data_IF_996610849039
#
_entry.id   IF_996610849039
#
_cell.length_a   1.000
_cell.length_b   1.000
_cell.length_c   1.000
_cell.angle_alpha   90.00
_cell.angle_beta   90.00
_cell.angle_gamma   90.00
#
_symmetry.space_group_name_H-M   'P 1'
#
loop_
_entity.id
_entity.type
_entity.pdbx_description
1 polymer ?
#
# COMPACT_ATOMS: atom_id res chain seq x y z
N UNK A 1 37.18 -15.65 30.41
CA UNK A 1 35.92 -15.08 30.67
C UNK A 1 35.40 -14.20 29.58
N UNK A 2 35.69 -12.75 29.02
CA UNK A 2 34.97 -12.38 28.17
C UNK A 2 34.97 -12.85 26.94
N UNK A 3 36.00 -13.38 26.03
CA UNK A 3 35.22 -14.05 24.93
C UNK A 3 34.24 -14.97 24.96
N UNK A 4 34.22 -16.14 25.93
CA UNK A 4 33.00 -16.71 26.08
C UNK A 4 31.24 -15.78 26.30
N UNK A 5 31.72 -14.65 27.09
CA UNK A 5 30.27 -14.14 27.13
C UNK A 5 30.16 -13.47 26.04
N UNK A 6 30.76 -13.04 25.14
CA UNK A 6 30.67 -12.64 23.95
C UNK A 6 30.11 -13.64 22.76
N UNK A 7 31.16 -14.78 23.06
CA UNK A 7 30.15 -16.13 22.61
C UNK A 7 28.84 -16.49 22.83
N UNK A 8 28.48 -16.37 23.96
CA UNK A 8 27.02 -16.31 24.24
C UNK A 8 26.55 -15.26 24.01
N UNK A 9 26.89 -14.26 24.08
CA UNK A 9 25.82 -13.48 23.49
C UNK A 9 25.39 -13.39 22.15
N UNK A 10 26.49 -13.42 20.97
CA UNK A 10 26.13 -14.05 19.54
C UNK A 10 25.17 -15.03 19.67
N UNK A 11 25.82 -16.17 20.55
CA UNK A 11 24.95 -17.42 20.14
C UNK A 11 22.82 -16.68 20.51
N UNK A 12 22.86 -16.05 21.81
CA UNK A 12 21.41 -15.86 21.65
C UNK A 12 20.94 -14.66 20.97
N UNK A 13 22.12 -13.91 20.27
CA UNK A 13 21.44 -13.24 19.32
C UNK A 13 21.22 -14.07 17.58
N UNK A 14 22.01 -15.07 17.49
CA UNK A 14 21.37 -15.73 16.69
C UNK A 14 20.49 -16.66 16.63
N UNK A 15 20.37 -17.02 18.17
CA UNK A 15 18.85 -17.74 18.43
C UNK A 15 17.63 -17.18 18.37
N UNK A 16 17.93 -15.52 18.91
CA UNK A 16 16.79 -14.82 18.66
C UNK A 16 15.96 -14.47 17.28
N UNK A 17 17.39 -14.00 16.30
CA UNK A 17 17.32 -13.86 15.13
C UNK A 17 16.40 -14.94 14.52
N UNK A 18 16.98 -16.23 14.80
CA UNK A 18 16.54 -17.75 14.41
C UNK A 18 14.90 -18.03 14.85
N UNK A 19 14.71 -17.27 15.73
CA UNK A 19 13.06 -17.35 16.31
C UNK A 19 11.99 -15.96 16.11
N UNK A 20 12.48 -15.17 15.54
CA UNK A 20 12.20 -13.79 14.93
C UNK A 20 11.84 -14.21 13.98
N UNK A 21 12.52 -14.86 12.97
CA UNK A 21 12.35 -14.78 11.43
C UNK A 21 11.57 -16.13 11.12
N UNK A 22 11.04 -16.92 12.20
CA UNK A 22 10.18 -17.84 11.97
C UNK A 22 8.59 -17.84 12.48
N UNK A 23 8.01 -16.84 12.13
CA UNK A 23 6.86 -16.80 12.88
C UNK A 23 6.79 -16.57 14.28
N UNK A 24 7.24 -15.64 15.10
CA UNK A 24 7.38 -15.66 16.66
C UNK A 24 6.21 -15.98 17.32
N UNK A 25 6.29 -16.82 17.99
CA UNK A 25 5.09 -17.29 19.30
C UNK A 25 4.76 -15.81 19.57
N UNK A 26 3.24 -15.74 19.97
CA UNK A 26 2.53 -14.00 20.56
C UNK A 26 3.46 -13.47 22.22
N UNK A 27 3.93 -14.93 22.56
CA UNK A 27 5.08 -14.46 24.00
C UNK A 27 6.28 -14.05 23.86
N UNK A 28 6.81 -14.43 22.62
CA UNK A 28 7.89 -13.79 22.42
C UNK A 28 8.12 -12.44 21.49
N UNK A 29 7.26 -12.37 21.26
CA UNK A 29 6.61 -10.92 20.70
C UNK A 29 6.59 -9.94 21.48
N UNK A 30 6.02 -10.18 22.62
CA UNK A 30 5.24 -9.88 23.92
C UNK A 30 6.42 -9.33 24.93
N UNK A 31 7.66 -9.73 25.03
CA UNK A 31 8.37 -10.02 26.13
C UNK A 31 9.83 -8.98 25.66
N UNK A 32 10.34 -8.90 24.65
CA UNK A 32 11.20 -8.05 23.83
C UNK A 32 10.85 -7.77 22.52
N UNK A 33 10.85 -8.73 22.02
CA UNK A 33 10.95 -8.42 19.87
C UNK A 33 9.89 -7.53 19.64
N UNK A 34 8.93 -6.93 19.73
CA UNK A 34 8.07 -5.66 19.79
C UNK A 34 8.33 -4.47 19.85
N UNK A 35 9.46 -4.34 21.16
CA UNK A 35 10.19 -3.04 21.85
C UNK A 35 11.54 -3.06 20.89
N UNK A 36 12.07 -4.03 20.70
CA UNK A 36 13.39 -3.76 19.68
C UNK A 36 12.79 -3.38 18.48
N UNK A 37 11.76 -3.93 17.82
CA UNK A 37 10.95 -3.72 16.55
C UNK A 37 10.86 -1.88 16.85
N UNK A 38 10.50 -1.68 17.86
CA UNK A 38 9.85 -0.41 18.05
C UNK A 38 11.14 0.46 18.05
N UNK A 39 12.01 0.24 19.19
CA UNK A 39 12.76 0.97 19.28
C UNK A 39 13.71 0.84 17.58
N UNK A 40 13.88 0.19 16.81
CA UNK A 40 14.49 0.53 15.32
C UNK A 40 13.94 0.91 14.85
N UNK A 41 12.47 0.49 14.39
CA UNK A 41 11.86 1.35 13.68
C UNK A 41 11.84 3.20 13.64
N UNK A 42 11.53 3.30 15.36
CA UNK A 42 11.48 4.76 15.70
C UNK A 42 13.23 5.42 15.22
N UNK A 43 14.13 4.65 15.54
CA UNK A 43 15.25 5.97 15.03
C UNK A 43 15.97 5.36 13.59
N UNK A 44 15.34 4.30 13.30
CA UNK A 44 15.02 4.37 11.37
C UNK A 44 14.88 5.13 10.56
N UNK A 45 13.63 5.16 10.74
CA UNK A 45 12.00 6.24 10.60
C UNK A 45 12.90 7.76 10.65
N UNK A 46 13.50 7.87 11.70
CA UNK A 46 14.56 9.39 11.55
C UNK A 46 14.93 10.14 10.28
N UNK A 47 15.55 8.69 9.55
CA UNK A 47 16.78 8.53 8.61
C UNK A 47 16.44 8.19 7.65
N UNK A 48 15.93 7.55 7.23
CA UNK A 48 15.57 6.66 6.29
C UNK A 48 14.88 7.27 4.63
N UNK A 49 16.11 7.49 3.60
CA UNK A 49 15.73 8.10 2.69
C UNK A 49 14.59 8.14 1.84
N UNK A 50 14.13 9.47 1.57
CA UNK A 50 13.03 9.33 0.94
C UNK A 50 13.25 9.48 -0.29
N UNK A 51 12.80 8.38 -0.92
CA UNK A 51 12.86 8.79 -3.06
C UNK A 51 11.52 9.35 -3.40
N UNK A 52 11.19 10.20 -3.78
CA UNK A 52 10.55 10.25 -4.74
C UNK A 52 9.93 10.03 -5.81
N UNK A 53 8.97 9.08 -5.86
CA UNK A 53 8.80 8.52 -7.25
C UNK A 53 7.75 9.15 -8.27
N UNK A 54 6.72 10.16 -7.05
CA UNK A 54 5.76 11.19 -8.09
C UNK A 54 5.89 12.05 -7.02
N UNK A 55 4.93 13.37 -7.35
CA UNK A 55 5.39 14.66 -6.04
C UNK A 55 4.23 15.75 -7.16
N UNK A 56 3.02 15.16 -7.33
CA UNK A 56 1.86 16.36 -7.84
C UNK A 56 1.78 17.33 -6.88
N UNK A 57 2.57 17.47 -5.43
CA UNK A 57 1.82 17.83 -4.42
C UNK A 57 0.85 18.13 -3.78
N UNK A 58 0.57 17.74 -2.02
CA UNK A 58 -0.15 17.50 -1.31
C UNK A 58 -1.57 18.15 -1.08
N UNK A 59 -2.65 18.14 -1.35
CA UNK A 59 -3.71 18.89 -1.15
C UNK A 59 -3.57 19.58 -0.26
N UNK A 60 -4.09 21.14 -0.29
CA UNK A 60 -4.15 22.04 0.73
C UNK A 60 -5.17 21.31 1.76
N UNK A 61 -4.37 21.64 3.18
CA UNK A 61 -5.38 21.18 4.02
C UNK A 61 -5.27 21.82 5.39
N UNK A 62 -6.10 22.56 6.28
CA UNK A 62 -6.45 23.76 6.77
C UNK A 62 -5.14 23.95 7.69
N UNK A 63 -4.71 24.89 7.93
CA UNK A 63 -3.23 25.14 8.69
C UNK A 63 -3.34 25.09 9.88
N UNK A 64 -4.18 24.31 10.66
CA UNK A 64 -4.09 24.50 11.85
C UNK A 64 -3.91 23.13 12.85
N UNK A 65 -4.15 21.74 12.13
CA UNK A 65 -3.85 20.64 12.91
C UNK A 65 -2.14 20.86 13.23
N UNK A 66 -2.05 20.43 14.58
CA UNK A 66 -1.01 20.23 15.54
C UNK A 66 -0.90 19.06 15.96
N UNK A 67 -2.02 18.13 15.13
CA UNK A 67 -1.74 16.73 15.83
C UNK A 67 -0.74 15.72 14.57
N UNK A 68 -0.55 14.96 15.69
CA UNK A 68 0.80 13.75 14.88
C UNK A 68 -0.50 12.70 14.23
N UNK A 69 0.79 11.72 13.22
CA UNK A 69 0.11 11.41 12.34
C UNK A 69 -0.77 9.62 12.96
N UNK A 70 -1.69 8.99 12.68
CA UNK A 70 -1.94 8.23 13.20
C UNK A 70 -2.29 6.70 12.53
N UNK A 71 -1.47 5.54 12.87
CA UNK A 71 -1.28 4.47 12.19
C UNK A 71 -2.58 3.61 12.84
N UNK A 72 -3.16 2.96 11.68
CA UNK A 72 -4.24 1.61 11.48
C UNK A 72 -3.50 0.27 11.44
N UNK A 73 -3.10 0.22 12.31
CA UNK A 73 -2.16 -1.68 12.64
C UNK A 73 -2.98 -2.86 12.38
N UNK A 74 -2.95 -3.65 11.54
CA UNK A 74 -3.31 -4.65 11.53
C UNK A 74 -4.17 -5.35 12.89
N UNK A 75 -5.61 -5.69 13.29
CA UNK A 75 -5.63 -6.22 14.48
C UNK A 75 -6.39 -7.55 14.28
N UNK A 76 -6.76 -8.63 14.55
CA UNK A 76 -8.22 -9.33 14.59
C UNK A 76 -9.54 -9.01 14.53
N UNK A 77 -9.61 -7.67 14.94
CA UNK A 77 -10.85 -6.91 14.80
C UNK A 77 -10.86 -6.63 13.12
N UNK A 78 -11.81 -6.92 12.91
CA UNK A 78 -12.47 -6.42 11.63
C UNK A 78 -13.28 -5.12 10.94
N UNK A 79 -13.61 -4.58 12.68
CA UNK A 79 -14.61 -3.83 12.65
C UNK A 79 -13.78 -2.06 11.80
N UNK A 80 -13.46 -2.24 10.73
CA UNK A 80 -12.98 -0.79 10.27
C UNK A 80 -13.14 0.28 10.37
N UNK A 81 -14.62 0.17 10.00
CA UNK A 81 -15.46 1.51 10.35
C UNK A 81 -14.93 2.20 11.64
N UNK A 82 -15.71 1.78 12.49
CA UNK A 82 -15.34 2.37 14.09
C UNK A 82 -14.18 2.43 14.85
N UNK A 83 -12.95 2.09 14.13
CA UNK A 83 -11.59 1.70 14.19
C UNK A 83 -10.99 3.20 13.34
N UNK A 84 -11.19 3.60 12.18
CA UNK A 84 -11.38 4.87 11.55
C UNK A 84 -12.29 5.89 12.40
N UNK A 85 -13.34 5.86 13.05
CA UNK A 85 -14.10 6.98 13.18
C UNK A 85 -13.20 7.37 14.64
N UNK A 86 -12.38 6.44 15.51
CA UNK A 86 -11.91 6.20 16.74
C UNK A 86 -10.64 7.33 16.59
N UNK A 87 -10.33 7.08 15.13
CA UNK A 87 -9.01 7.95 14.85
C UNK A 87 -9.26 9.13 14.35
N UNK A 88 -10.45 9.36 13.81
CA UNK A 88 -10.62 10.63 13.45
C UNK A 88 -11.33 11.71 14.26
N UNK A 89 -11.46 11.04 15.49
CA UNK A 89 -11.68 11.62 16.52
C UNK A 89 -10.42 12.45 17.54
N UNK A 90 -9.63 12.17 17.10
CA UNK A 90 -8.63 12.67 17.80
C UNK A 90 -7.66 13.92 16.76
N UNK A 91 -8.37 13.91 15.74
CA UNK A 91 -7.97 15.52 14.28
C UNK A 91 -6.77 14.65 14.29
N UNK A 92 -6.47 13.59 13.70
CA UNK A 92 -4.82 13.47 13.35
C UNK A 92 -4.10 14.52 11.74
N UNK A 93 -3.34 14.15 12.10
CA UNK A 93 -3.02 15.12 10.58
C UNK A 93 -2.95 14.19 9.42
N UNK A 94 -2.39 13.04 9.71
CA UNK A 94 -2.57 11.83 8.95
C UNK A 94 -3.32 10.55 9.29
N UNK A 95 -3.76 9.78 8.98
CA UNK A 95 -4.57 8.13 9.10
C UNK A 95 -4.10 7.55 7.90
N UNK A 96 -3.06 6.74 8.42
CA UNK A 96 -2.08 5.25 7.59
C UNK A 96 -2.77 3.82 7.50
N UNK A 97 -3.13 3.85 6.98
CA UNK A 97 -3.42 2.47 6.87
C UNK A 97 -3.09 1.49 6.26
N UNK A 98 -3.00 0.06 6.77
CA UNK A 98 -2.30 -1.06 5.85
C UNK A 98 -3.25 -2.34 5.71
N UNK A 99 -2.79 -2.74 4.83
CA UNK A 99 -3.15 -3.65 3.51
C UNK A 99 -4.59 -4.51 3.73
N UNK A 100 -4.93 -4.64 5.22
CA UNK A 100 -6.62 -5.13 5.08
C UNK A 100 -7.45 -4.21 4.84
N UNK A 101 -7.47 -2.85 5.02
CA UNK A 101 -7.85 -1.75 5.09
C UNK A 101 -8.09 -1.23 3.42
N UNK A 102 -7.37 -1.21 2.58
CA UNK A 102 -7.71 -1.11 1.26
C UNK A 102 -8.84 -2.11 0.55
N UNK A 103 -8.80 -3.40 0.75
CA UNK A 103 -9.87 -4.04 0.36
C UNK A 103 -11.36 -3.60 0.52
N UNK A 104 -11.50 -3.10 2.09
CA UNK A 104 -12.30 -2.83 2.79
C UNK A 104 -13.31 -1.55 2.08
N UNK A 105 -12.10 -0.26 1.56
CA UNK A 105 -12.73 0.36 1.11
C UNK A 105 -12.97 0.62 -0.46
N UNK A 106 -13.27 -0.66 -1.04
CA UNK A 106 -14.22 -0.55 -2.29
C UNK A 106 -15.50 -1.30 -2.24
N UNK A 107 -15.42 -1.30 -0.37
CA UNK A 107 -16.83 -1.48 -0.27
C UNK A 107 -17.90 0.03 0.19
N UNK A 108 -19.50 -0.36 -0.01
CA UNK A 108 -20.28 0.79 -0.18
C UNK A 108 -19.75 1.84 1.20
N UNK A 109 -19.86 0.66 1.92
CA UNK A 109 -19.17 1.29 3.46
C UNK A 109 -17.61 2.19 3.88
N UNK A 110 -16.85 1.33 3.26
CA UNK A 110 -15.38 1.67 3.23
C UNK A 110 -15.69 2.67 2.42
N UNK A 111 -16.22 3.07 1.03
CA UNK A 111 -16.33 4.55 0.66
C UNK A 111 -16.70 5.87 0.79
N UNK A 112 -17.68 5.36 1.82
CA UNK A 112 -18.25 6.87 2.75
C UNK A 112 -17.17 6.86 3.66
N UNK A 113 -16.58 6.12 4.30
CA UNK A 113 -15.13 6.70 4.98
C UNK A 113 -13.95 7.21 4.53
N UNK A 114 -14.07 6.93 3.17
CA UNK A 114 -13.07 7.96 2.19
C UNK A 114 -13.29 9.46 2.47
N UNK A 115 -14.76 9.91 2.31
CA UNK A 115 -14.43 11.32 2.05
C UNK A 115 -14.46 11.66 3.80
N UNK A 116 -14.85 11.10 4.79
CA UNK A 116 -14.52 11.65 6.31
C UNK A 116 -13.24 11.61 6.52
N UNK A 117 -12.47 10.90 5.74
CA UNK A 117 -10.72 10.59 6.04
C UNK A 117 -10.60 12.43 4.70
N UNK A 118 -10.84 12.33 4.09
CA UNK A 118 -10.48 12.82 3.22
C UNK A 118 -10.67 14.41 3.58
N UNK A 119 -11.66 14.77 4.80
CA UNK A 119 -12.25 15.88 5.21
C UNK A 119 -11.15 16.61 6.76
N UNK A 120 -10.90 15.45 7.15
CA UNK A 120 -9.66 15.17 8.23
C UNK A 120 -8.47 14.98 8.71
N UNK A 121 -8.09 14.53 7.67
CA UNK A 121 -7.06 13.58 7.55
C UNK A 121 -6.30 13.83 6.58
N UNK A 122 -4.59 13.86 6.16
CA UNK A 122 -3.91 13.05 4.61
C UNK A 122 -3.70 11.65 5.12
N UNK A 123 -4.79 10.92 4.12
CA UNK A 123 -4.68 9.29 3.72
C UNK A 123 -3.70 8.94 3.08
N UNK A 124 -2.82 7.91 3.80
CA UNK A 124 -1.35 7.36 3.40
C UNK A 124 -1.94 5.86 3.60
N UNK A 125 -1.26 5.33 2.74
CA UNK A 125 -1.55 3.90 1.84
C UNK A 125 -0.20 3.65 2.17
N UNK A 126 0.25 2.31 2.39
CA UNK A 126 1.84 1.32 2.66
C UNK A 126 1.21 0.54 1.34
N UNK A 127 1.81 1.04 0.40
CA UNK A 127 1.82 0.20 -1.00
C UNK A 127 2.76 -0.42 -0.96
N UNK A 128 2.35 -1.82 -1.04
CA UNK A 128 3.93 -2.96 -0.86
C UNK A 128 3.45 -3.85 -1.46
N UNK A 129 2.92 -4.07 -2.49
CA UNK A 129 2.87 -4.40 -4.16
C UNK A 129 1.39 -4.49 -4.89
N UNK A 130 1.06 -5.19 -5.65
CA UNK A 130 -0.04 -5.10 -7.07
C UNK A 130 -1.44 -5.28 -6.03
N UNK A 131 -1.67 -6.20 -5.17
CA UNK A 131 -2.74 -6.28 -4.54
C UNK A 131 -3.20 -4.81 -3.71
N UNK A 132 -2.44 -3.41 -3.90
CA UNK A 132 -2.33 -1.79 -3.45
C UNK A 132 -3.06 -1.08 -4.59
N UNK A 133 -3.51 -2.34 -6.15
CA UNK A 133 -3.74 -1.32 -7.14
C UNK A 133 -4.72 -0.32 -7.31
N UNK A 134 -5.91 -1.52 -6.58
CA UNK A 134 -7.10 -0.58 -6.65
C UNK A 134 -6.86 0.84 -6.00
N UNK A 135 -6.08 0.52 -4.88
CA UNK A 135 -6.47 2.24 -3.75
C UNK A 135 -5.54 3.10 -4.34
N UNK A 136 -5.33 3.05 -5.60
CA UNK A 136 -4.72 3.68 -6.54
C UNK A 136 -6.06 5.04 -6.89
N UNK A 137 -7.00 4.66 -7.68
CA UNK A 137 -8.32 5.24 -7.74
C UNK A 137 -9.25 5.66 -7.00
N UNK A 138 -8.95 5.38 -5.16
CA UNK A 138 -9.42 5.73 -4.17
C UNK A 138 -8.78 6.99 -3.89
N UNK A 139 -7.87 7.48 -4.56
CA UNK A 139 -6.80 8.56 -4.55
C UNK A 139 -6.35 9.00 -3.28
N UNK A 140 -5.29 8.04 -2.50
CA UNK A 140 -4.77 8.60 -1.18
C UNK A 140 -4.03 9.62 -1.46
N UNK A 141 -3.98 10.49 -0.13
CA UNK A 141 -3.06 11.80 -0.22
C UNK A 141 -1.30 11.28 -0.16
N UNK A 142 -1.08 10.66 0.71
CA UNK A 142 0.49 9.61 -0.07
C UNK A 142 0.59 8.12 -0.11
N UNK A 143 1.05 7.53 -0.94
CA UNK A 143 1.41 6.49 -1.18
C UNK A 143 3.22 6.01 -0.98
N UNK A 144 3.53 5.36 0.76
CA UNK A 144 4.24 5.55 1.50
C UNK A 144 4.72 3.78 0.75
N UNK A 145 5.87 3.70 0.11
CA UNK A 145 6.25 2.39 -0.32
C UNK A 145 7.41 1.95 -0.11
N UNK A 146 7.26 0.77 0.87
CA UNK A 146 8.67 0.32 0.78
C UNK A 146 8.90 -0.68 -0.16
N UNK A 147 10.26 -0.14 -0.37
CA UNK A 147 10.62 -0.89 -1.49
C UNK A 147 12.01 -2.00 -1.67
N UNK A 148 12.14 -2.97 -2.21
CA UNK A 148 13.13 -3.91 -2.28
C UNK A 148 14.05 -3.65 -3.45
N UNK A 149 15.13 -3.37 -4.21
CA UNK A 149 15.51 -3.32 -5.62
C UNK A 149 14.24 -2.82 -6.40
N UNK A 150 14.53 -1.48 -6.62
CA UNK A 150 13.25 -0.72 -7.10
C UNK A 150 11.97 -1.20 -7.39
N UNK A 151 11.49 -2.32 -6.25
CA UNK A 151 10.34 -3.10 -6.81
C UNK A 151 9.82 -2.57 -5.43
N UNK A 152 7.95 -2.09 -5.52
CA UNK A 152 7.31 -2.37 -4.19
C UNK A 152 6.52 -3.97 -3.74
N UNK A 153 7.11 -4.69 -2.90
CA UNK A 153 7.00 -6.27 -3.01
C UNK A 153 6.52 -6.39 -1.40
N UNK A 154 5.74 -7.10 -1.02
CA UNK A 154 5.18 -7.47 0.10
C UNK A 154 5.95 -9.04 0.52
N UNK A 155 5.98 -9.61 1.73
CA UNK A 155 7.06 -10.90 2.04
C UNK A 155 5.91 -12.06 1.49
N UNK A 156 4.96 -11.89 1.58
CA UNK A 156 4.00 -12.98 1.15
C UNK A 156 3.52 -12.91 0.02
N UNK A 157 2.92 -12.62 -0.58
CA UNK A 157 2.60 -11.93 -2.02
C UNK A 157 3.27 -11.73 -2.88
N UNK A 158 2.92 -13.05 -4.12
CA UNK A 158 3.80 -12.78 -5.07
C UNK A 158 3.26 -11.99 -6.23
N UNK A 159 3.40 -10.53 -6.32
CA UNK A 159 2.67 -9.86 -6.85
C UNK A 159 3.43 -8.14 -7.18
N UNK A 160 4.87 -8.43 -7.27
CA UNK A 160 5.79 -6.81 -7.19
C UNK A 160 5.54 -5.96 -7.89
N UNK A 161 5.58 -5.00 -7.62
CA UNK A 161 5.56 -3.78 -8.97
C UNK A 161 6.81 -2.61 -8.62
N UNK A 162 7.73 -2.96 -9.95
CA UNK A 162 8.97 -2.25 -9.87
C UNK A 162 7.94 -0.70 -10.20
N UNK A 163 9.07 -0.42 -9.33
CA UNK A 163 9.14 1.47 -9.37
C UNK A 163 8.67 1.88 -10.43
N UNK A 164 9.58 1.91 -11.62
CA UNK A 164 9.44 2.46 -12.54
C UNK A 164 8.28 2.21 -13.29
N UNK A 165 7.05 1.10 -13.49
CA UNK A 165 5.84 0.83 -13.45
C UNK A 165 4.93 1.76 -12.87
N UNK A 166 5.13 1.48 -11.77
CA UNK A 166 4.46 2.46 -10.57
C UNK A 166 4.65 3.92 -10.56
N UNK A 167 5.96 4.51 -11.27
CA UNK A 167 5.93 5.95 -11.81
C UNK A 167 4.69 6.42 -12.78
N UNK A 168 5.57 5.15 -14.19
CA UNK A 168 4.78 5.62 -15.28
C UNK A 168 3.03 5.57 -15.05
N UNK A 169 2.52 4.93 -14.43
CA UNK A 169 1.09 4.53 -14.16
C UNK A 169 1.06 5.60 -13.26
N UNK A 170 1.64 6.30 -12.42
CA UNK A 170 0.80 7.34 -11.34
C UNK A 170 1.17 8.99 -12.42
N UNK A 171 1.59 8.74 -13.49
CA UNK A 171 1.86 9.53 -14.62
C UNK A 171 0.69 9.96 -15.90
N UNK A 172 0.70 8.38 -15.95
CA UNK A 172 -0.51 8.25 -16.78
C UNK A 172 -1.74 8.39 -16.50
N UNK A 173 -1.94 8.27 -15.40
CA UNK A 173 -3.50 8.18 -14.50
C UNK A 173 -3.55 9.67 -13.83
N UNK A 174 -2.57 10.58 -14.09
CA UNK A 174 -2.53 11.97 -13.57
C UNK A 174 -2.52 11.99 -11.88
N UNK A 175 -1.89 11.24 -11.23
CA UNK A 175 -2.36 10.21 -9.93
C UNK A 175 -2.55 11.61 -8.90
N UNK A 176 -3.16 12.15 -8.32
CA UNK A 176 -3.35 12.72 -7.01
C UNK A 176 -2.59 12.69 -5.68
N UNK A 177 -1.39 11.87 -6.07
CA UNK A 177 -1.05 11.08 -4.36
C UNK A 177 0.27 11.45 -4.52
N UNK A 178 1.10 12.26 -3.85
CA UNK A 178 2.49 11.71 -3.57
C UNK A 178 2.78 10.58 -3.13
N UNK A 179 4.22 10.01 -4.11
CA UNK A 179 4.24 8.39 -3.96
C UNK A 179 5.61 8.50 -3.38
N UNK A 180 6.31 7.73 -2.52
CA UNK A 180 7.78 8.13 -1.71
C UNK A 180 7.92 6.66 -1.23
N UNK A 181 8.98 6.27 -1.94
CA UNK A 181 9.62 4.75 -2.21
C UNK A 181 10.57 4.92 -0.70
N UNK A 182 10.59 4.19 0.04
CA UNK A 182 11.95 4.14 1.23
C UNK A 182 12.03 2.70 1.57
N UNK A 183 13.78 2.29 1.63
CA UNK A 183 14.09 1.11 1.30
C UNK A 183 13.27 0.15 2.67
N UNK A 184 12.89 -1.16 1.84
CA UNK A 184 12.18 -2.14 2.69
C UNK A 184 12.41 -2.11 4.21
N UNK A 185 14.09 -2.46 4.50
CA UNK A 185 14.34 -3.01 5.41
C UNK A 185 14.35 -1.43 6.75
N UNK A 186 13.99 -0.41 6.25
CA UNK A 186 13.89 1.04 7.29
C UNK A 186 12.11 0.98 7.25
N UNK A 187 11.29 0.42 6.91
CA UNK A 187 9.84 0.45 7.01
C UNK A 187 9.65 -0.42 8.06
N UNK A 188 9.45 -0.05 9.12
CA UNK A 188 8.92 -0.91 10.20
C UNK A 188 7.41 -0.61 10.10
N UNK A 189 6.46 -1.61 9.94
CA UNK A 189 4.97 -1.81 10.18
C UNK A 189 4.77 -2.01 11.84
N UNK A 190 5.44 -0.70 11.69
CA UNK A 190 4.40 -0.61 13.62
C UNK A 190 4.28 1.46 13.92
N UNK A 191 3.63 1.75 14.94
CA UNK A 191 3.34 2.73 14.33
C UNK A 191 4.21 4.08 14.60
N UNK A 192 4.95 3.98 14.87
CA UNK A 192 6.10 5.08 15.98
C UNK A 192 6.69 5.12 14.31
N UNK A 193 7.17 4.00 13.66
CA UNK A 193 7.60 4.03 12.47
C UNK A 193 7.26 4.71 11.10
N UNK A 194 6.20 4.49 11.05
CA UNK A 194 5.16 4.89 10.06
C UNK A 194 4.82 6.22 9.73
N UNK A 195 4.30 6.71 11.06
CA UNK A 195 4.07 7.86 11.86
C UNK A 195 5.16 8.92 11.68
N UNK A 196 6.46 8.59 12.26
CA UNK A 196 7.41 9.47 11.81
C UNK A 196 7.91 9.55 10.03
N UNK A 197 7.72 8.55 9.29
CA UNK A 197 7.84 8.57 8.30
C UNK A 197 7.18 9.67 7.49
N UNK A 198 5.57 9.13 7.51
CA UNK A 198 4.60 10.39 7.00
C UNK A 198 4.62 11.26 7.07
N UNK A 199 4.72 11.90 8.81
CA UNK A 199 5.20 13.73 9.24
C UNK A 199 6.28 13.97 8.23
N UNK A 200 7.47 13.26 7.92
CA UNK A 200 8.63 13.83 7.33
C UNK A 200 8.60 14.25 6.08
N UNK A 201 7.66 13.18 4.73
CA UNK A 201 6.91 13.20 3.79
C UNK A 201 5.98 14.15 3.66
N UNK A 202 5.37 14.27 4.74
CA UNK A 202 4.17 15.77 4.81
C UNK A 202 5.43 17.15 5.27
N UNK A 203 6.11 17.00 5.80
CA UNK A 203 6.90 18.53 5.94
C UNK A 203 7.88 18.60 5.03
N UNK A 204 7.99 17.60 3.70
CA UNK A 204 9.25 18.19 2.78
C UNK A 204 8.24 18.04 1.29
N UNK A 205 7.03 18.05 1.38
CA UNK A 205 6.35 18.03 0.50
C UNK A 205 5.69 19.53 0.22
N UNK A 206 5.23 19.65 -0.99
CA UNK A 206 4.92 20.72 -1.32
C UNK A 206 3.18 20.81 -1.47
N UNK A 207 2.31 21.79 -1.48
CA UNK A 207 0.88 21.79 -1.47
C UNK A 207 0.74 22.18 -3.06
N UNK A 208 -0.24 21.43 -3.77
CA UNK A 208 -0.41 21.65 -5.26
C UNK A 208 -1.50 23.32 -5.17
N UNK A 209 -1.96 23.39 -6.41
CA UNK A 209 -3.30 24.22 -5.98
C UNK A 209 -4.77 23.99 -6.03
N UNK A 210 -5.15 24.84 -5.11
CA UNK A 210 -6.63 24.59 -5.09
C UNK A 210 -7.44 24.26 -6.61
N UNK A 211 -6.67 24.55 -7.39
CA UNK A 211 -7.37 24.28 -8.97
C UNK A 211 -7.61 22.97 -9.19
N UNK A 212 -6.77 22.30 -8.64
CA UNK A 212 -6.71 20.32 -8.98
C UNK A 212 -7.68 19.59 -7.57
N UNK A 213 -8.36 20.82 -6.69
CA UNK A 213 -9.34 19.88 -5.69
C UNK A 213 -10.87 19.62 -6.93
N UNK A 214 -10.80 18.42 -7.67
CA UNK A 214 -12.10 18.24 -8.35
C UNK A 214 -12.91 17.32 -7.21
N UNK A 215 -14.17 17.13 -7.14
CA UNK A 215 -15.28 16.80 -6.31
C UNK A 215 -14.80 15.53 -5.84
N UNK A 216 -14.27 15.05 -4.89
CA UNK A 216 -13.54 13.62 -4.28
C UNK A 216 -15.27 12.81 -4.33
N UNK A 217 -15.21 11.98 -5.60
CA UNK A 217 -16.19 10.66 -5.88
C UNK A 217 -15.83 9.56 -6.49
N UNK A 218 -14.97 9.00 -5.10
CA UNK A 218 -14.21 7.76 -5.53
C UNK A 218 -14.78 6.59 -6.44
N UNK A 219 -15.13 6.37 -7.38
CA UNK A 219 -15.72 4.71 -8.19
C UNK A 219 -14.83 3.90 -7.97
N UNK A 220 -15.42 2.75 -7.27
CA UNK A 220 -15.05 1.45 -7.19
C UNK A 220 -16.60 0.22 -6.67
N UNK A 221 -15.31 -0.63 -7.22
CA UNK A 221 -16.21 -2.24 -6.87
C UNK A 221 -15.11 -3.09 -5.98
N UNK A 222 -15.84 -4.18 -5.44
CA UNK A 222 -15.26 -5.11 -4.82
C UNK A 222 -13.43 -5.56 -5.27
N UNK A 223 -12.53 -5.05 -4.97
CA UNK A 223 -11.09 -5.38 -5.76
C UNK A 223 -10.64 -4.59 -7.04
N UNK A 224 -11.12 -3.62 -7.53
CA UNK A 224 -11.07 -2.15 -8.50
C UNK A 224 -11.50 -1.19 -8.13
N UNK A 225 -10.68 -0.28 -8.91
CA UNK A 225 -11.44 1.48 -8.86
C UNK A 225 -11.24 2.21 -10.48
N UNK A 226 -11.80 2.85 -10.48
CA UNK A 226 -12.23 3.90 -11.34
C UNK A 226 -11.11 5.09 -11.27
N UNK A 227 -10.29 5.72 -12.33
CA UNK A 227 -9.73 7.01 -12.05
C UNK A 227 -9.60 7.92 -13.36
N UNK A 228 -10.02 8.61 -13.91
CA UNK A 228 -9.73 9.79 -14.89
C UNK A 228 -9.65 8.42 -16.09
N UNK A 229 -10.66 7.94 -16.16
CA UNK A 229 -10.54 6.99 -17.59
C UNK A 229 -9.98 5.65 -17.29
N UNK A 230 -9.34 5.68 -16.56
CA UNK A 230 -8.13 4.25 -15.76
C UNK A 230 -9.19 3.21 -14.96
N UNK A 231 -9.13 2.08 -15.06
CA UNK A 231 -9.77 0.86 -14.21
C UNK A 231 -8.32 0.53 -13.55
N UNK A 232 -8.24 0.35 -12.42
CA UNK A 232 -6.97 -0.53 -11.30
C UNK A 232 -7.60 -1.41 -11.07
N UNK A 233 -6.92 -2.88 -11.50
CA UNK A 233 -7.77 -3.32 -10.97
C UNK A 233 -6.41 -5.06 -9.96
N UNK A 234 -7.18 -5.76 -9.35
CA UNK A 234 -6.42 -6.56 -8.74
C UNK A 234 -7.26 -7.99 -8.55
N UNK A 235 -6.56 -8.98 -9.57
CA UNK A 235 -7.24 -10.64 -9.44
C UNK A 235 -6.35 -11.56 -8.63
N UNK A 236 -7.44 -12.27 -7.59
CA UNK A 236 -6.95 -13.17 -6.96
C UNK A 236 -7.91 -14.89 -7.04
N UNK A 237 -7.83 -15.08 -6.73
CA UNK A 237 -8.43 -16.44 -6.65
C UNK A 237 -10.09 -15.78 -6.38
N UNK A 238 -10.53 -15.39 -5.82
CA UNK A 238 -11.86 -15.01 -5.47
C UNK A 238 -12.53 -14.09 -6.18
N UNK A 239 -12.35 -13.81 -7.65
CA UNK A 239 -12.27 -13.34 -8.44
C UNK A 239 -11.90 -13.55 -9.95
N UNK A 240 -11.14 -14.97 -10.17
CA UNK A 240 -10.51 -15.57 -11.53
C UNK A 240 -11.76 -16.26 -11.62
N UNK A 241 -13.05 -15.20 -12.25
CA UNK A 241 -13.89 -15.99 -13.29
C UNK A 241 -13.68 -15.95 -14.69
N UNK A 242 -14.71 -16.34 -15.00
CA UNK A 242 -14.80 -16.49 -16.85
C UNK A 242 -14.67 -14.64 -16.92
N UNK A 243 -13.32 -14.83 -18.17
CA UNK A 243 -13.01 -13.48 -18.33
C UNK A 243 -13.90 -12.49 -18.64
N UNK A 244 -15.48 -12.80 -19.46
CA UNK A 244 -16.43 -12.46 -20.29
C UNK A 244 -17.21 -11.41 -19.08
N UNK A 245 -17.61 -12.22 -17.91
CA UNK A 245 -18.20 -12.21 -16.57
C UNK A 245 -17.22 -10.93 -16.10
N UNK A 246 -16.20 -10.66 -16.00
CA UNK A 246 -15.44 -10.05 -15.83
C UNK A 246 -15.06 -8.47 -15.97
N UNK A 247 -15.37 -9.11 -17.52
CA UNK A 247 -14.93 -7.68 -18.29
C UNK A 247 -16.51 -7.15 -18.30
N UNK A 248 -17.62 -7.86 -18.17
CA UNK A 248 -19.38 -7.00 -18.06
C UNK A 248 -19.29 -6.22 -16.63
N UNK A 249 -18.10 -7.11 -15.44
CA UNK A 249 -18.82 -6.24 -14.16
C UNK A 249 -17.35 -4.65 -14.92
N UNK A 250 -16.54 -4.49 -15.05
CA UNK A 250 -15.40 -3.63 -15.16
C UNK A 250 -16.24 -2.64 -16.12
N UNK A 251 -17.49 -2.76 -17.51
CA UNK A 251 -17.95 -1.91 -18.13
C UNK A 251 -19.31 -1.40 -17.35
N UNK A 252 -19.54 -1.75 -16.19
CA UNK A 252 -20.39 -1.32 -15.34
C UNK A 252 -20.18 -0.69 -14.33
N UNK A 253 -18.52 -0.62 -13.92
CA UNK A 253 -18.16 0.18 -13.02
C UNK A 253 -17.89 1.80 -13.54
N UNK A 254 -17.38 2.06 -15.18
CA UNK A 254 -17.42 3.40 -15.63
C UNK A 254 -17.89 2.90 -17.15
N UNK A 255 -18.31 3.39 -17.89
CA UNK A 255 -18.69 3.06 -19.59
C UNK A 255 -17.40 3.91 -20.20
N UNK A 256 -16.44 4.92 -19.82
CA UNK A 256 -15.63 5.63 -20.65
C UNK A 256 -14.43 4.88 -19.88
N UNK A 257 -13.97 4.07 -20.55
CA UNK A 257 -12.31 3.36 -20.18
C UNK A 257 -11.66 3.93 -21.58
N UNK A 258 -10.94 4.01 -20.98
CA UNK A 258 -9.21 4.51 -22.15
C UNK A 258 -8.59 3.42 -21.57
N UNK A 259 -8.19 2.75 -20.66
CA UNK A 259 -7.58 1.45 -20.52
C UNK A 259 -7.60 0.68 -18.93
N UNK A 260 -7.70 -0.30 -19.04
CA UNK A 260 -7.22 -1.38 -17.67
C UNK A 260 -6.19 -1.73 -17.31
N UNK A 261 -5.14 -1.18 -15.80
CA UNK A 261 -4.42 -1.60 -15.37
C UNK A 261 -4.64 -3.04 -14.29
N UNK A 262 -4.10 -4.12 -14.37
CA UNK A 262 -4.50 -5.28 -13.84
C UNK A 262 -3.36 -5.29 -13.12
N UNK A 263 -3.32 -6.31 -12.10
CA UNK A 263 -2.43 -6.47 -11.32
C UNK A 263 -2.92 -7.98 -10.65
N UNK A 264 -2.14 -9.09 -10.43
CA UNK A 264 -2.13 -10.48 -10.51
C UNK A 264 -1.81 -10.84 -9.45
N UNK A 265 -2.50 -11.86 -8.21
CA UNK A 265 -1.80 -12.76 -7.55
C UNK A 265 -1.51 -13.88 -8.11
N UNK A 266 0.39 -14.34 -8.07
CA UNK A 266 0.92 -15.18 -8.67
C UNK A 266 1.01 -16.45 -7.47
N UNK A 267 0.12 -16.10 -6.72
CA UNK A 267 0.03 -17.39 -5.56
C UNK A 267 -1.20 -18.43 -6.48
N UNK A 268 -1.98 -17.65 -7.08
CA UNK A 268 -3.52 -18.13 -7.70
C UNK A 268 -3.66 -18.49 -9.02
N UNK A 269 -2.70 -17.70 -9.71
CA UNK A 269 -1.96 -18.12 -11.63
C UNK A 269 -0.96 -18.11 -11.37
N UNK A 270 -0.41 -18.41 -13.34
CA UNK A 270 0.71 -18.42 -13.22
C UNK A 270 0.88 -17.21 -14.32
N UNK A 271 2.12 -16.97 -14.93
CA UNK A 271 2.34 -15.55 -15.80
C UNK A 271 1.97 -15.71 -17.04
N UNK A 272 1.89 -17.27 -17.57
CA UNK A 272 1.49 -17.13 -18.96
C UNK A 272 -0.38 -16.89 -19.22
N UNK A 273 -0.75 -17.81 -18.25
CA UNK A 273 -2.10 -17.84 -18.01
C UNK A 273 -2.92 -16.58 -17.41
N UNK A 274 -1.81 -15.85 -16.62
CA UNK A 274 -2.80 -14.01 -16.52
C UNK A 274 -2.40 -13.62 -17.58
N UNK A 275 -1.63 -13.31 -18.47
CA UNK A 275 -1.42 -12.85 -19.84
C UNK A 275 -2.53 -13.07 -20.98
N UNK A 276 -3.06 -14.85 -21.23
CA UNK A 276 -4.13 -15.09 -21.63
C UNK A 276 -5.48 -14.32 -21.35
N UNK A 277 -5.61 -14.59 -19.83
CA UNK A 277 -6.77 -14.17 -19.25
C UNK A 277 -6.57 -12.89 -19.29
N UNK A 278 -5.93 -11.74 -19.29
CA UNK A 278 -6.19 -10.46 -19.39
C UNK A 278 -6.26 -10.55 -20.97
N UNK A 279 -5.65 -10.37 -22.43
CA UNK A 279 -5.58 -10.57 -23.45
C UNK A 279 -7.16 -10.58 -23.45
N UNK A 280 -7.56 -11.78 -23.11
CA UNK A 280 -9.28 -12.49 -23.19
C UNK A 280 -10.28 -11.50 -22.83
N UNK A 281 -9.97 -10.81 -21.32
CA UNK A 281 -10.67 -9.43 -21.04
C UNK A 281 -10.71 -8.10 -21.91
N UNK A 282 -9.69 -8.06 -22.14
CA UNK A 282 -9.44 -6.71 -23.19
C UNK A 282 -9.94 -7.60 -24.50
N UNK A 283 -10.22 -7.85 -24.90
CA UNK A 283 -10.53 -8.35 -26.08
C UNK A 283 -12.46 -8.57 -26.29
N UNK A 284 -12.96 -9.26 -25.20
CA UNK A 284 -14.14 -8.68 -24.97
C UNK A 284 -15.02 -7.02 -24.47
N UNK A 285 -13.65 -6.24 -24.04
CA UNK A 285 -13.68 -4.89 -23.33
C UNK A 285 -13.76 -4.34 -24.40
N UNK A 286 -13.19 -4.58 -25.62
CA UNK A 286 -12.42 -3.82 -26.71
C UNK A 286 -11.68 -2.73 -26.53
N UNK A 287 -10.94 -2.76 -25.30
CA UNK A 287 -9.92 -1.64 -24.74
C UNK A 287 -8.86 -2.66 -24.38
N UNK A 288 -7.54 -1.60 -24.42
CA UNK A 288 -6.46 -2.30 -23.80
C UNK A 288 -6.32 -2.61 -22.20
N UNK A 289 -5.78 -4.12 -22.15
CA UNK A 289 -5.34 -4.39 -20.78
C UNK A 289 -4.19 -4.61 -20.42
N UNK A 290 -3.40 -3.94 -19.92
CA UNK A 290 -2.11 -3.69 -19.09
C UNK A 290 -1.37 -4.77 -18.06
N UNK A 291 -0.85 -5.57 -17.54
CA UNK A 291 -0.23 -6.18 -16.38
C UNK A 291 0.47 -5.35 -16.13
N UNK A 292 0.74 -4.72 -15.03
CA UNK A 292 1.51 -3.71 -14.13
C UNK A 292 2.33 -4.69 -12.43
N UNK A 293 2.35 -5.98 -12.78
CA UNK A 293 3.21 -6.62 -11.66
C UNK A 293 3.50 -7.47 -12.32
N UNK A 294 4.28 -8.27 -11.48
CA UNK A 294 5.49 -9.91 -11.56
C UNK A 294 5.27 -10.35 -10.47
N UNK A 295 5.64 -11.91 -10.94
CA UNK A 295 5.85 -13.02 -9.80
C UNK A 295 6.75 -13.04 -8.45
N UNK A 296 7.39 -11.71 -7.93
CA UNK A 296 8.05 -11.87 -6.96
C UNK A 296 7.43 -11.79 -5.63
N UNK A 297 8.39 -11.95 -5.07
CA UNK A 297 8.02 -11.24 -3.35
C UNK A 297 9.54 -11.37 -2.66
N UNK A 298 9.71 -10.38 -1.80
CA UNK A 298 10.71 -10.12 -0.90
C UNK A 298 12.30 -10.85 -0.95
N UNK A 299 11.50 -12.51 -0.65
CA UNK A 299 12.61 -13.74 -0.63
C UNK A 299 12.97 -14.11 -2.23
N UNK A 300 11.81 -13.68 -3.26
CA UNK A 300 12.46 -13.83 -4.61
C UNK A 300 14.27 -12.91 -4.86
N UNK A 301 13.94 -11.75 -4.93
CA UNK A 301 14.60 -10.58 -5.01
C UNK A 301 15.85 -10.58 -3.86
N UNK A 302 16.07 -10.90 -2.59
CA UNK A 302 17.01 -11.43 -2.00
C UNK A 302 17.71 -12.32 -2.45
N UNK A 303 17.24 -13.28 -3.67
CA UNK A 303 17.82 -14.74 -3.83
C UNK A 303 18.30 -13.92 -5.30
N UNK A 304 18.07 -12.98 -5.37
CA UNK A 304 18.31 -11.93 -6.83
C UNK A 304 17.71 -13.29 -8.27
N UNK A 305 16.44 -13.64 -8.05
CA UNK A 305 15.45 -14.10 -8.91
C UNK A 305 14.56 -13.42 -8.97
#
# INVERSE_FOLDING_TARGET
>A
MRCLKIALLLVLVIVYVMVATHNPPAWFKALGYNQILDAYGKITAGYAPLNWVHDPGLRSFGTGQTSSAHALIPSEDQDHHSRIVSALQTDPLALIECSAVDAWHTTTQGRAALSLIRDKAYRVVVFDGGHHLPTLGLQPDILLIPALNDTAVHTYMRDGISLQTLQQLLEKIDSPSVAVAVPRWLVVKRPASLQTITERIIRQSDYRSDEWDTAFDPCTSPGMSWYNGYILAYINRANLEDPGDYADQLRALDPEIKEVFMAFNYNDIDQDEATVWADQVGAQLGTAVTIVNRPVKVSDLLLGR
#
